data_IF_280389393455
#
_entry.id   IF_280389393455
#
_cell.length_a   1.000
_cell.length_b   1.000
_cell.length_c   1.000
_cell.angle_alpha   90.00
_cell.angle_beta   90.00
_cell.angle_gamma   90.00
#
_symmetry.space_group_name_H-M   'P 1'
#
loop_
_entity.id
_entity.type
_entity.pdbx_description
1 polymer ?
#
# COMPACT_ATOMS: atom_id res chain seq x y z
N UNK A 1 17.39 -3.08 72.83
CA UNK A 1 18.60 -1.99 72.25
C UNK A 1 19.60 -3.26 72.51
N UNK A 2 20.04 -3.86 71.25
CA UNK A 2 21.24 -4.66 71.49
C UNK A 2 21.60 -5.03 69.51
N UNK A 3 22.71 -4.95 69.12
CA UNK A 3 23.52 -5.43 67.76
C UNK A 3 23.12 -6.10 66.96
N UNK A 4 23.24 -5.44 65.90
CA UNK A 4 24.74 -5.66 64.86
C UNK A 4 24.49 -4.39 63.53
N UNK A 5 25.06 -3.71 63.59
CA UNK A 5 26.62 -3.14 63.76
C UNK A 5 27.36 -3.96 62.17
N UNK A 6 27.70 -3.45 61.11
CA UNK A 6 28.83 -3.56 60.33
C UNK A 6 28.62 -3.58 58.92
N UNK A 7 28.71 -2.18 58.34
CA UNK A 7 29.91 -2.04 57.76
C UNK A 7 30.68 -2.50 55.71
N UNK A 8 30.70 -2.21 54.75
CA UNK A 8 31.57 -1.50 54.30
C UNK A 8 31.48 -0.64 53.05
N UNK A 9 32.57 0.15 53.76
CA UNK A 9 33.04 0.58 52.37
C UNK A 9 33.28 0.22 51.40
N UNK A 10 33.36 0.44 50.18
CA UNK A 10 34.00 -0.18 48.97
C UNK A 10 33.77 1.06 47.79
N UNK A 11 35.21 1.95 48.05
CA UNK A 11 35.67 2.80 47.45
C UNK A 11 36.79 1.94 46.34
N UNK A 12 36.07 1.68 45.05
CA UNK A 12 36.31 1.47 43.69
C UNK A 12 36.82 2.19 42.68
N UNK A 13 37.76 2.79 42.11
CA UNK A 13 38.01 3.78 41.22
C UNK A 13 38.60 2.80 40.33
N UNK A 14 37.94 2.76 39.34
CA UNK A 14 38.21 2.61 37.51
C UNK A 14 38.41 3.06 36.82
N UNK A 15 39.55 3.31 36.50
CA UNK A 15 40.56 4.09 35.23
C UNK A 15 40.19 3.79 33.75
N UNK A 16 39.98 4.94 33.58
CA UNK A 16 40.84 4.98 31.56
C UNK A 16 40.00 4.18 30.79
N UNK A 17 39.28 4.65 29.60
CA UNK A 17 39.48 4.91 28.60
C UNK A 17 39.03 4.43 27.25
N UNK A 18 38.72 5.10 25.66
CA UNK A 18 38.57 4.28 24.97
C UNK A 18 37.79 5.79 23.88
N UNK A 19 38.14 6.60 23.21
CA UNK A 19 37.68 7.16 22.30
C UNK A 19 36.78 5.76 20.65
N UNK A 20 35.26 5.83 20.43
CA UNK A 20 35.25 5.48 19.11
C UNK A 20 34.16 4.30 19.28
N UNK A 21 33.35 5.09 19.27
CA UNK A 21 31.73 3.74 18.84
C UNK A 21 30.98 4.13 18.40
N UNK A 22 30.61 4.56 16.97
CA UNK A 22 29.49 4.82 16.07
C UNK A 22 28.36 3.43 16.79
N UNK A 23 27.35 3.45 17.70
CA UNK A 23 26.52 2.92 18.03
C UNK A 23 25.97 2.93 16.41
N UNK A 24 25.72 1.85 16.04
CA UNK A 24 24.94 1.16 15.27
C UNK A 24 23.48 0.88 15.46
N UNK A 25 22.74 1.48 15.37
CA UNK A 25 21.17 0.87 15.80
C UNK A 25 20.23 2.04 15.02
N UNK A 26 20.03 1.29 14.23
CA UNK A 26 18.71 0.01 14.11
C UNK A 26 18.87 0.12 12.57
N UNK A 27 19.45 -1.25 11.61
CA UNK A 27 19.45 -1.38 10.59
C UNK A 27 17.31 -1.75 10.37
N UNK A 28 16.49 -0.65 10.64
CA UNK A 28 15.42 -1.15 9.77
C UNK A 28 15.47 -1.02 8.88
N UNK A 29 15.75 -2.55 7.37
CA UNK A 29 15.22 -2.71 6.42
C UNK A 29 14.36 -1.60 5.85
N UNK A 30 14.62 -0.28 5.04
CA UNK A 30 14.04 0.36 4.66
C UNK A 30 13.68 -0.50 3.56
N UNK A 31 12.91 -1.39 3.30
CA UNK A 31 12.33 -1.52 1.59
C UNK A 31 11.93 -0.78 1.44
N UNK A 32 12.35 0.55 0.46
CA UNK A 32 11.64 1.61 -0.35
C UNK A 32 10.68 0.90 -1.39
N UNK A 33 9.65 1.18 -0.87
CA UNK A 33 8.32 0.38 -1.53
C UNK A 33 8.89 0.92 -3.05
N UNK A 34 8.51 -0.40 -4.32
CA UNK A 34 8.90 0.33 -5.87
C UNK A 34 8.16 1.34 -6.14
N UNK A 35 8.51 2.15 -6.85
CA UNK A 35 8.03 3.82 -7.22
C UNK A 35 7.56 3.73 -8.53
N UNK A 36 7.42 3.01 -9.14
CA UNK A 36 7.27 2.00 -10.69
C UNK A 36 5.67 1.84 -10.51
N UNK A 37 5.18 1.53 -12.09
CA UNK A 37 3.84 1.39 -12.23
C UNK A 37 4.02 -0.53 -12.20
N UNK A 38 3.20 -1.11 -12.00
CA UNK A 38 3.27 -2.50 -11.62
C UNK A 38 2.96 -2.92 -13.77
N UNK A 39 1.29 -2.00 -14.46
CA UNK A 39 1.23 -2.30 -15.42
C UNK A 39 2.38 -0.98 -16.34
N UNK A 40 2.54 -1.24 -17.45
CA UNK A 40 2.53 -0.18 -18.59
C UNK A 40 1.24 0.35 -18.86
N UNK A 41 0.90 1.52 -19.62
CA UNK A 41 -0.18 1.77 -20.35
C UNK A 41 -0.32 3.25 -21.16
N UNK A 42 -0.60 2.87 -22.29
CA UNK A 42 -0.40 3.49 -23.62
C UNK A 42 -1.03 5.19 -23.19
N UNK A 43 0.07 6.41 -23.75
CA UNK A 43 -0.56 7.18 -23.55
C UNK A 43 -2.17 8.35 -23.82
N UNK A 44 -3.23 7.66 -24.61
CA UNK A 44 -4.10 7.82 -25.01
C UNK A 44 -4.97 7.24 -23.62
N UNK A 45 -4.61 6.26 -23.38
CA UNK A 45 -5.53 5.64 -22.02
C UNK A 45 -5.28 6.47 -20.58
N UNK A 46 -4.51 6.78 -20.78
CA UNK A 46 -3.96 7.31 -19.16
C UNK A 46 -5.01 8.73 -18.96
N UNK A 47 -5.52 9.37 -19.47
CA UNK A 47 -6.08 10.54 -19.40
C UNK A 47 -7.57 9.73 -18.77
N UNK A 48 -8.01 8.91 -19.48
CA UNK A 48 -9.45 7.98 -19.14
C UNK A 48 -9.08 7.60 -17.34
N UNK A 49 -7.91 7.06 -17.51
CA UNK A 49 -7.58 6.24 -15.93
C UNK A 49 -7.95 7.25 -14.93
N UNK A 50 -6.76 8.49 -15.31
CA UNK A 50 -6.72 9.95 -14.08
C UNK A 50 -7.75 9.96 -13.45
N UNK A 51 -9.03 10.28 -15.04
CA UNK A 51 -10.63 10.82 -14.55
C UNK A 51 -10.95 9.60 -13.34
N UNK A 52 -11.10 8.55 -13.73
CA UNK A 52 -11.51 7.53 -13.15
C UNK A 52 -11.28 7.69 -11.49
N UNK A 53 -9.34 7.63 -11.37
CA UNK A 53 -8.72 7.87 -10.40
C UNK A 53 -9.17 8.88 -9.33
N UNK A 54 -9.33 10.23 -10.01
CA UNK A 54 -10.21 11.19 -9.35
C UNK A 54 -11.70 11.25 -8.98
N UNK A 55 -12.35 11.10 -9.68
CA UNK A 55 -13.44 10.49 -9.11
C UNK A 55 -13.74 9.63 -7.88
N UNK A 56 -13.15 8.07 -7.77
CA UNK A 56 -12.63 7.97 -6.66
C UNK A 56 -12.00 8.61 -5.48
N UNK A 57 -10.83 9.56 -5.36
CA UNK A 57 -9.97 9.71 -4.69
C UNK A 57 -11.45 10.93 -4.07
N UNK A 58 -12.18 11.48 -4.56
CA UNK A 58 -13.29 12.09 -4.14
C UNK A 58 -14.15 11.41 -3.52
N UNK A 59 -14.61 10.26 -3.73
CA UNK A 59 -15.32 8.98 -3.07
C UNK A 59 -14.74 9.11 -1.56
N UNK A 60 -13.68 8.04 -1.86
CA UNK A 60 -13.15 7.87 -0.67
C UNK A 60 -12.89 9.17 1.03
N UNK A 61 -12.63 10.27 0.09
CA UNK A 61 -12.83 11.58 0.90
C UNK A 61 -14.14 11.46 2.12
N UNK A 62 -15.22 10.84 1.41
CA UNK A 62 -16.47 11.36 1.33
C UNK A 62 -17.29 9.91 2.41
N UNK A 63 -16.48 8.85 2.16
CA UNK A 63 -16.81 7.67 2.63
C UNK A 63 -15.99 6.54 3.77
N UNK A 64 -16.40 5.85 4.29
CA UNK A 64 -15.47 5.71 5.36
C UNK A 64 -15.54 3.54 5.36
N UNK A 65 -16.82 3.31 5.19
CA UNK A 65 -17.05 1.81 5.07
C UNK A 65 -18.42 1.63 4.41
N UNK A 66 -19.01 0.86 3.84
CA UNK A 66 -19.64 0.28 2.77
C UNK A 66 -19.54 0.08 1.61
N UNK A 67 -20.72 -0.22 0.93
CA UNK A 67 -20.43 -1.20 -0.49
C UNK A 67 -19.91 0.21 -1.38
N UNK A 68 -20.25 1.40 -1.50
CA UNK A 68 -19.68 2.56 -1.98
C UNK A 68 -18.20 2.72 -2.00
N UNK A 69 -18.28 2.50 -0.82
CA UNK A 69 -16.81 3.04 -0.51
C UNK A 69 -15.41 1.45 -1.07
N UNK A 70 -16.74 0.38 -0.60
CA UNK A 70 -15.27 -0.52 -1.32
C UNK A 70 -15.44 -0.54 -2.49
N UNK A 71 -16.10 -0.29 -3.50
CA UNK A 71 -16.29 0.24 -5.06
C UNK A 71 -15.09 1.24 -5.42
N UNK A 72 -15.24 2.32 -4.09
CA UNK A 72 -14.14 3.21 -4.55
C UNK A 72 -12.58 3.29 -4.71
N UNK A 73 -12.48 2.29 -3.32
CA UNK A 73 -11.36 1.75 -2.86
C UNK A 73 -11.03 1.03 -3.44
N UNK A 74 -11.52 0.21 -3.69
CA UNK A 74 -11.11 -1.22 -5.30
C UNK A 74 -10.71 -0.62 -6.35
N UNK A 75 -11.82 0.23 -7.02
CA UNK A 75 -11.48 0.55 -8.20
C UNK A 75 -10.23 1.92 -8.18
N UNK A 76 -9.77 2.55 -7.30
CA UNK A 76 -8.55 3.16 -7.18
C UNK A 76 -7.29 2.15 -7.10
N UNK A 77 -7.49 1.40 -6.63
CA UNK A 77 -6.43 0.42 -6.55
C UNK A 77 -6.12 -0.23 -7.84
N UNK A 78 -7.53 -0.80 -8.73
CA UNK A 78 -6.49 -0.86 -9.79
C UNK A 78 -6.02 0.45 -10.89
N UNK A 79 -6.91 1.53 -10.56
CA UNK A 79 -6.20 2.34 -11.15
C UNK A 79 -4.42 2.72 -10.83
N UNK A 80 -4.17 2.26 -9.63
CA UNK A 80 -2.93 2.64 -9.01
C UNK A 80 -1.95 1.38 -9.71
N UNK A 81 -2.11 0.56 -10.22
CA UNK A 81 -1.35 -0.65 -10.44
C UNK A 81 -0.81 0.17 -11.82
N UNK A 82 -1.29 0.70 -12.35
CA UNK A 82 -0.90 2.00 -13.87
C UNK A 82 -0.15 3.19 -13.34
N UNK A 83 -0.26 3.59 -12.55
CA UNK A 83 0.34 4.81 -11.93
C UNK A 83 1.30 4.48 -11.01
N UNK A 84 1.56 4.17 -9.82
CA UNK A 84 2.56 3.72 -9.30
C UNK A 84 1.92 2.45 -8.28
N UNK A 85 3.28 1.27 -8.36
CA UNK A 85 2.60 -0.39 -7.55
C UNK A 85 2.95 0.04 -5.90
N UNK A 86 3.30 1.33 -5.37
CA UNK A 86 3.53 1.25 -4.20
C UNK A 86 2.13 1.99 -3.59
N UNK A 87 1.46 2.78 -4.18
CA UNK A 87 0.20 3.73 -3.95
C UNK A 87 -0.73 2.44 -4.37
N UNK A 88 -0.88 1.43 -5.08
CA UNK A 88 -1.64 0.35 -5.16
C UNK A 88 -1.64 -0.36 -4.14
N UNK A 89 -0.37 -1.10 -3.85
CA UNK A 89 -0.52 -1.52 -2.44
C UNK A 89 -1.03 -0.71 -1.13
N UNK A 90 -0.21 0.92 -1.31
CA UNK A 90 -1.45 1.52 -0.11
C UNK A 90 -2.82 1.39 -0.05
N UNK A 91 -3.11 1.29 -1.26
CA UNK A 91 -4.87 1.34 -1.41
C UNK A 91 -5.16 0.33 -0.86
N UNK A 92 -5.03 -1.13 -1.75
CA UNK A 92 -5.79 -2.66 -1.30
C UNK A 92 -5.28 -3.07 -0.02
N UNK A 93 -4.19 -2.30 0.63
CA UNK A 93 -4.00 -2.61 2.19
C UNK A 93 -5.00 -1.43 3.15
N UNK A 94 -5.45 -0.59 2.51
CA UNK A 94 -6.40 0.33 3.20
C UNK A 94 -7.89 -0.46 3.11
N UNK A 95 -8.08 -0.66 2.40
CA UNK A 95 -9.82 -1.78 1.60
C UNK A 95 -9.59 -3.01 2.84
N UNK A 96 -8.45 -3.51 2.41
CA UNK A 96 -8.19 -4.82 3.36
C UNK A 96 -8.45 -4.74 4.92
N UNK A 97 -7.95 -3.74 5.90
CA UNK A 97 -7.92 -3.44 6.76
C UNK A 97 -8.72 -2.65 7.39
N UNK A 98 -9.70 -1.24 6.81
CA UNK A 98 -10.65 -0.80 7.24
C UNK A 98 -12.08 -1.35 6.84
N UNK A 99 -12.16 -2.58 5.92
CA UNK A 99 -12.81 -2.90 5.44
C UNK A 99 -13.19 -4.56 5.20
N UNK A 100 -12.75 -5.33 6.46
CA UNK A 100 -12.74 -6.48 6.70
C UNK A 100 -14.02 -7.13 6.35
N UNK A 101 -14.10 -7.97 5.23
CA UNK A 101 -15.05 -9.11 4.79
C UNK A 101 -15.48 -7.87 3.58
N UNK A 102 -14.83 -7.28 3.27
CA UNK A 102 -15.27 -6.64 1.71
C UNK A 102 -15.81 -7.80 0.91
N UNK A 103 -16.33 -7.46 -0.63
CA UNK A 103 -16.62 -8.52 -1.37
C UNK A 103 -15.25 -8.41 -2.47
N UNK A 104 -14.43 -7.73 -1.57
CA UNK A 104 -13.38 -7.83 -2.60
C UNK A 104 -11.93 -8.05 -1.99
N UNK A 105 -12.26 -8.62 -0.61
CA UNK A 105 -11.24 -9.25 -0.32
C UNK A 105 -10.31 -9.97 -0.26
N UNK A 106 -10.72 -11.83 -1.04
CA UNK A 106 -10.25 -12.31 -2.07
C UNK A 106 -9.32 -11.63 -2.98
N UNK A 107 -10.03 -10.90 -3.58
CA UNK A 107 -9.34 -9.93 -4.97
C UNK A 107 -7.90 -9.16 -4.50
N UNK A 108 -8.17 -8.34 -3.31
CA UNK A 108 -7.26 -7.80 -2.52
C UNK A 108 -6.37 -8.30 -2.07
N UNK A 109 -6.57 -9.32 -1.57
CA UNK A 109 -5.34 -10.37 -1.09
C UNK A 109 -4.52 -11.08 -2.04
N UNK A 110 -5.32 -11.82 -3.39
CA UNK A 110 -4.34 -11.86 -5.10
C UNK A 110 -3.83 -10.83 -5.14
N UNK A 111 -4.02 -9.56 -5.18
CA UNK A 111 -3.73 -7.99 -5.66
C UNK A 111 -2.49 -7.73 -4.60
N UNK A 112 -2.30 -7.84 -3.76
CA UNK A 112 -0.99 -7.66 -2.21
C UNK A 112 -0.15 -8.98 -2.27
N UNK A 113 -0.56 -10.07 -2.89
CA UNK A 113 0.43 -11.11 -3.14
C UNK A 113 1.52 -11.04 -4.56
N UNK A 114 0.82 -10.67 -5.28
CA UNK A 114 0.83 -10.16 -6.92
C UNK A 114 2.45 -9.14 -6.56
N UNK A 115 1.49 -7.75 -6.22
CA UNK A 115 2.41 -6.39 -5.98
C UNK A 115 3.31 -7.07 -4.68
N UNK A 116 3.47 -7.94 -4.18
CA UNK A 116 4.73 -8.47 -3.41
C UNK A 116 5.81 -8.63 -3.68
N UNK A 117 5.71 -9.60 -5.18
CA UNK A 117 6.61 -11.07 -5.50
C UNK A 117 6.97 -9.76 -6.52
N UNK A 118 8.22 -10.16 -6.16
CA UNK A 118 9.71 -9.47 -7.49
C UNK A 118 10.13 -10.33 -8.40
N UNK A 119 9.31 -11.53 -8.82
CA UNK A 119 8.80 -11.64 -10.02
C UNK A 119 8.90 -13.09 -10.00
N UNK A 120 8.38 -14.35 -10.51
CA UNK A 120 8.55 -15.37 -11.38
C UNK A 120 8.36 -14.74 -12.50
N UNK A 121 10.15 -15.27 -13.45
CA UNK A 121 10.43 -14.39 -14.53
C UNK A 121 10.15 -15.09 -16.11
N UNK A 122 8.99 -16.65 -15.61
CA UNK A 122 8.61 -17.18 -16.72
C UNK A 122 7.91 -17.03 -17.76
N UNK A 123 7.94 -17.17 -18.93
CA UNK A 123 7.50 -16.50 -19.92
C UNK A 123 6.11 -16.76 -19.56
N UNK A 124 5.14 -17.86 -19.14
CA UNK A 124 4.02 -18.75 -18.97
C UNK A 124 3.44 -17.36 -17.75
N UNK A 125 4.36 -17.29 -16.58
CA UNK A 125 4.22 -16.04 -15.74
C UNK A 125 3.85 -14.42 -16.39
N UNK A 126 4.24 -14.29 -17.25
CA UNK A 126 4.66 -12.61 -18.17
C UNK A 126 3.38 -12.83 -18.96
N UNK A 127 2.67 -14.07 -19.86
CA UNK A 127 1.48 -14.09 -20.54
C UNK A 127 0.36 -13.81 -19.72
N UNK A 128 0.42 -14.34 -18.49
CA UNK A 128 -0.70 -14.40 -17.69
C UNK A 128 -1.22 -12.92 -17.21
N UNK A 129 -0.06 -12.32 -16.84
CA UNK A 129 0.21 -10.86 -16.16
C UNK A 129 0.25 -9.59 -17.52
N UNK A 130 0.33 -10.47 -18.33
CA UNK A 130 -0.10 -9.37 -19.71
C UNK A 130 -1.65 -9.73 -20.26
N UNK A 131 -2.51 -10.97 -19.20
CA UNK A 131 -3.76 -10.79 -19.95
C UNK A 131 -5.12 -10.35 -18.80
N UNK A 132 -4.16 -10.18 -17.57
CA UNK A 132 -4.79 -9.69 -16.29
C UNK A 132 -4.47 -8.20 -16.66
N UNK A 133 -3.31 -7.76 -16.92
CA UNK A 133 -3.42 -6.48 -17.43
C UNK A 133 -4.41 -5.93 -17.98
N UNK A 134 -4.72 -6.26 -19.29
CA UNK A 134 -6.06 -6.36 -20.24
C UNK A 134 -7.06 -6.11 -19.51
N UNK A 135 -7.58 -7.58 -18.96
CA UNK A 135 -8.65 -7.34 -18.38
C UNK A 135 -9.05 -6.69 -17.24
N UNK A 136 -7.89 -5.99 -16.38
CA UNK A 136 -8.21 -4.49 -15.70
C UNK A 136 -8.43 -3.71 -16.37
N UNK A 137 -7.45 -3.33 -17.54
CA UNK A 137 -7.97 -1.72 -18.48
C UNK A 137 -9.24 -1.97 -19.16
N UNK A 138 -9.58 -3.24 -19.46
CA UNK A 138 -11.33 -3.32 -20.22
C UNK A 138 -11.99 -2.60 -19.15
N UNK A 139 -12.15 -3.69 -18.08
CA UNK A 139 -13.04 -3.26 -16.52
C UNK A 139 -13.06 -1.96 -16.36
N UNK A 140 -11.85 -1.63 -16.55
CA UNK A 140 -11.96 0.13 -16.12
C UNK A 140 -12.42 1.19 -17.10
N UNK A 141 -12.18 0.77 -18.27
CA UNK A 141 -12.72 1.78 -19.37
C UNK A 141 -13.90 1.82 -19.96
N UNK A 142 -14.23 0.73 -20.03
CA UNK A 142 -15.89 -0.24 -20.33
C UNK A 142 -17.45 0.50 -19.44
N UNK A 143 -16.62 0.85 -17.92
CA UNK A 143 -17.41 1.45 -16.94
C UNK A 143 -16.99 2.67 -16.41
N UNK A 144 -16.18 3.42 -17.41
CA UNK A 144 -15.91 5.14 -16.80
C UNK A 144 -17.11 5.45 -16.90
N UNK A 145 -17.93 5.76 -17.49
CA UNK A 145 -19.03 6.94 -17.74
C UNK A 145 -19.39 6.90 -16.12
N UNK A 146 -20.41 5.83 -15.74
CA UNK A 146 -20.95 5.10 -14.36
C UNK A 146 -19.80 5.50 -13.29
N UNK A 147 -18.71 4.84 -13.06
CA UNK A 147 -17.38 5.54 -12.15
C UNK A 147 -17.46 6.96 -12.02
N UNK A 148 -17.15 7.66 -13.00
CA UNK A 148 -17.24 8.77 -13.00
C UNK A 148 -18.41 9.57 -12.60
N UNK A 149 -19.10 9.90 -12.52
CA UNK A 149 -20.92 10.14 -12.58
C UNK A 149 -20.80 10.22 -10.81
N UNK A 150 -20.50 8.87 -10.55
CA UNK A 150 -20.87 8.52 -9.02
C UNK A 150 -19.64 9.42 -8.16
N UNK A 151 -18.65 9.81 -9.21
CA UNK A 151 -17.65 11.04 -7.85
C UNK A 151 -17.95 12.24 -8.08
N UNK A 152 -18.82 12.77 -9.21
CA UNK A 152 -18.72 14.09 -9.73
C UNK A 152 -20.03 14.09 -8.58
N UNK A 153 -21.43 13.46 -8.43
CA UNK A 153 -22.16 13.68 -7.42
C UNK A 153 -21.36 13.99 -6.03
N UNK A 154 -20.87 12.56 -5.70
CA UNK A 154 -20.58 13.35 -4.48
C UNK A 154 -19.56 14.25 -4.01
N UNK A 155 -18.94 14.71 -4.92
CA UNK A 155 -18.26 16.74 -4.79
C UNK A 155 -19.14 17.39 -4.64
N UNK A 156 -20.33 16.84 -5.05
CA UNK A 156 -21.19 17.97 -5.43
C UNK A 156 -22.49 18.19 -4.14
N UNK A 157 -22.08 17.44 -3.09
CA UNK A 157 -23.01 17.49 -1.68
C UNK A 157 -22.13 17.74 -0.85
#
# INVERSE_FOLDING_TARGET
>A
MLARMLRSLALAVYVAGGTGGCLLSQSGSSTTLPSSAFFLIEPDQLGSLQEIGHAQDLLMKQCHKGVTCEDAYYTRGLVALFENRANAISVFQELHTAMPNSRYDSATTGWLNLLQDRASSSSESKAVLGQLKQQVLLKLLEHRGGIVAQGTEAQNR
#
